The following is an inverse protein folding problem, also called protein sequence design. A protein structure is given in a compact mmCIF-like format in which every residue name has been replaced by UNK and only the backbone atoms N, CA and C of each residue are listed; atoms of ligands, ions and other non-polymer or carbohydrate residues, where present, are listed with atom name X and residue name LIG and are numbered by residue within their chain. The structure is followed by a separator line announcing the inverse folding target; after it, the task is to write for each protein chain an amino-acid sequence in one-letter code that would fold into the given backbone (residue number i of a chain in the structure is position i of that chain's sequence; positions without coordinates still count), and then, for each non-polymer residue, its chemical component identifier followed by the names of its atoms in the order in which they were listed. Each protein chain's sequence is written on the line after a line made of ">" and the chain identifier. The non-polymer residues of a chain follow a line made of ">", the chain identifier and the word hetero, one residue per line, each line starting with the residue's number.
data_IF_342204161060
#
_entry.id   IF_342204161060
#
_cell.length_a   1.000
_cell.length_b   1.000
_cell.length_c   1.000
_cell.angle_alpha   90.00
_cell.angle_beta   90.00
_cell.angle_gamma   90.00
#
_symmetry.space_group_name_H-M   'P 1'
#
loop_
_entity.id
_entity.type
_entity.pdbx_description
1 polymer ?
#
# COMPACT_ATOMS: atom_id res chain seq x y z
N UNK A 1 16.26 26.17 6.15
CA UNK A 1 16.46 25.89 7.27
C UNK A 1 14.86 25.08 7.98
N UNK A 2 14.22 26.11 8.23
CA UNK A 2 12.89 25.77 8.70
C UNK A 2 12.26 24.75 7.88
N UNK A 3 11.48 25.33 6.53
CA UNK A 3 10.88 24.26 5.83
C UNK A 3 11.23 23.29 5.67
N UNK A 4 12.90 23.02 5.74
CA UNK A 4 13.99 21.50 5.26
C UNK A 4 13.48 20.77 6.91
N UNK A 5 13.80 21.14 8.12
CA UNK A 5 13.11 20.71 8.65
C UNK A 5 11.55 19.98 9.26
N UNK A 6 10.52 21.02 8.50
CA UNK A 6 9.52 20.54 8.66
C UNK A 6 8.92 19.31 8.04
N UNK A 7 9.67 19.55 6.52
CA UNK A 7 9.36 18.29 5.36
C UNK A 7 10.08 17.18 5.80
N UNK A 8 11.56 17.44 7.23
CA UNK A 8 11.72 16.14 7.38
C UNK A 8 10.64 15.82 8.69
N UNK A 9 10.21 16.64 9.80
CA UNK A 9 9.44 16.32 10.71
C UNK A 9 7.97 15.90 9.70
N UNK A 10 7.39 16.08 8.79
CA UNK A 10 6.61 15.26 8.33
C UNK A 10 6.63 13.82 7.59
N UNK A 11 7.69 13.51 7.28
CA UNK A 11 8.22 12.41 6.44
C UNK A 11 8.13 11.84 7.73
N UNK A 12 9.08 11.62 8.60
CA UNK A 12 9.32 11.14 10.13
C UNK A 12 7.86 10.54 10.90
N UNK A 13 6.64 11.49 10.90
CA UNK A 13 5.32 11.07 11.70
C UNK A 13 4.89 10.10 10.46
N UNK A 14 4.78 10.52 9.07
CA UNK A 14 4.94 9.18 8.21
C UNK A 14 5.51 7.94 7.92
N UNK A 15 6.45 7.81 8.12
CA UNK A 15 7.50 6.57 8.52
C UNK A 15 6.94 5.90 9.50
N UNK A 16 6.59 6.69 10.81
CA UNK A 16 6.03 6.10 12.23
C UNK A 16 4.68 5.48 11.57
N UNK A 17 3.71 6.38 11.01
CA UNK A 17 2.58 5.95 10.80
C UNK A 17 2.42 4.20 9.64
N UNK A 18 3.27 4.79 8.90
CA UNK A 18 3.79 3.71 8.11
C UNK A 18 4.28 2.17 8.78
N UNK A 19 5.61 2.50 9.77
CA UNK A 19 5.77 1.27 10.49
C UNK A 19 3.88 0.81 11.20
N UNK A 20 3.33 1.37 11.73
CA UNK A 20 2.43 1.12 12.12
C UNK A 20 1.53 0.30 11.24
N UNK A 21 1.22 1.08 10.27
CA UNK A 21 0.51 -0.08 9.20
C UNK A 21 1.01 -1.33 8.87
N UNK A 22 2.32 -1.67 8.94
CA UNK A 22 2.91 -2.60 9.00
C UNK A 22 2.33 -3.32 9.90
N UNK A 23 2.37 -3.21 11.07
CA UNK A 23 1.65 -3.82 11.87
C UNK A 23 -0.30 -4.17 12.25
N UNK A 24 -0.50 -3.44 11.89
CA UNK A 24 -1.85 -3.35 11.80
C UNK A 24 -2.31 -4.41 10.77
N UNK A 25 -1.63 -4.37 9.53
CA UNK A 25 -1.77 -5.32 8.24
C UNK A 25 -1.49 -6.73 8.92
N UNK A 26 -0.73 -6.77 9.49
CA UNK A 26 -0.34 -8.39 9.68
C UNK A 26 -0.95 -8.72 10.78
N UNK A 27 -1.88 -7.99 11.33
CA UNK A 27 -2.99 -8.33 12.62
C UNK A 27 -4.46 -8.54 12.01
N UNK A 28 -4.43 -7.87 10.66
CA UNK A 28 -5.93 -7.72 10.64
C UNK A 28 -6.79 -7.08 10.66
N UNK A 29 -6.36 -6.06 11.59
CA UNK A 29 -7.22 -4.78 11.96
C UNK A 29 -7.55 -3.72 11.38
N UNK A 30 -8.68 -3.83 9.95
CA UNK A 30 -9.23 -3.34 9.78
C UNK A 30 -9.66 -2.11 9.83
N UNK A 31 -10.51 -1.94 11.15
CA UNK A 31 -11.01 -0.57 11.73
C UNK A 31 -9.65 0.12 11.74
N UNK A 32 -8.73 -0.14 12.52
CA UNK A 32 -7.34 0.84 12.53
C UNK A 32 -6.34 1.13 10.79
N UNK A 33 -6.40 0.24 10.14
CA UNK A 33 -5.95 0.25 9.02
C UNK A 33 -6.75 1.46 8.15
N UNK A 34 -8.29 1.14 8.37
CA UNK A 34 -9.07 2.48 7.95
C UNK A 34 -8.73 4.32 8.55
N UNK A 35 -8.29 4.40 9.73
CA UNK A 35 -8.12 5.64 10.67
C UNK A 35 -6.63 5.81 9.85
N UNK A 36 -5.46 4.68 10.34
CA UNK A 36 -4.14 5.20 9.61
C UNK A 36 -4.27 5.57 8.05
N UNK A 37 -5.12 5.42 6.72
CA UNK A 37 -5.38 5.50 5.63
C UNK A 37 -6.16 7.00 5.87
N UNK A 38 -6.74 7.16 6.68
CA UNK A 38 -7.52 9.06 7.02
C UNK A 38 -6.27 9.90 7.36
N UNK A 39 -5.38 9.45 8.17
CA UNK A 39 -4.36 10.34 8.73
C UNK A 39 -3.34 10.50 7.93
N UNK A 40 -2.89 9.29 6.89
CA UNK A 40 -1.94 9.45 5.81
C UNK A 40 -2.38 10.61 4.67
N UNK A 41 -3.66 10.57 4.60
CA UNK A 41 -4.46 11.63 3.88
C UNK A 41 -3.94 13.56 4.31
N UNK A 42 -3.79 13.42 6.03
CA UNK A 42 -3.32 14.81 6.34
C UNK A 42 -2.11 15.14 6.09
N UNK A 43 -1.28 14.02 6.49
CA UNK A 43 0.01 14.30 5.96
C UNK A 43 0.09 14.35 4.54
N UNK A 44 0.02 13.72 3.94
CA UNK A 44 -0.20 14.30 2.27
C UNK A 44 -0.46 15.30 1.82
N UNK A 45 -1.77 16.24 2.10
CA UNK A 45 -1.63 17.71 1.93
C UNK A 45 -0.84 18.65 2.85
N UNK A 46 -0.28 18.25 4.14
CA UNK A 46 0.67 18.81 4.78
C UNK A 46 1.85 19.09 3.85
N UNK A 47 2.42 18.13 3.07
CA UNK A 47 3.65 17.83 2.55
C UNK A 47 3.09 18.26 0.78
N UNK A 48 2.58 18.33 0.41
CA UNK A 48 1.97 19.12 -0.76
C UNK A 48 2.16 20.67 -0.63
N UNK A 49 1.77 20.96 0.59
CA UNK A 49 1.63 22.58 0.82
C UNK A 49 2.94 22.76 0.99
N UNK A 50 3.59 22.10 1.91
CA UNK A 50 5.19 22.14 2.05
C UNK A 50 6.53 22.71 1.43
N UNK A 51 5.77 21.68 0.09
CA UNK A 51 6.52 21.36 -1.26
C UNK A 51 6.17 22.79 -2.32
N UNK A 52 4.96 23.51 -2.12
CA UNK A 52 4.50 24.28 -2.60
C UNK A 52 5.77 25.63 -2.62
N UNK A 53 5.86 25.41 -1.11
CA UNK A 53 6.64 26.34 -0.10
C UNK A 53 7.86 26.54 -0.52
N UNK A 54 8.50 24.91 -0.60
CA UNK A 54 9.76 25.16 -1.41
C UNK A 54 9.86 25.62 -2.90
N UNK A 55 9.03 25.40 -3.56
CA UNK A 55 9.01 25.70 -4.90
C UNK A 55 9.33 26.73 -5.01
N UNK A 56 8.45 28.02 -4.32
CA UNK A 56 8.11 29.35 -4.43
C UNK A 56 9.45 30.04 -3.60
N UNK A 57 10.25 29.85 -2.30
CA UNK A 57 11.23 30.02 -1.82
C UNK A 57 12.31 29.71 -2.51
N UNK A 58 12.80 28.45 -2.96
CA UNK A 58 13.73 27.93 -3.50
C UNK A 58 14.24 27.75 -5.13
N UNK A 59 12.84 28.45 -5.76
CA UNK A 59 12.84 28.50 -7.32
C UNK A 59 12.71 26.78 -7.68
N UNK A 60 12.81 26.83 -9.17
CA UNK A 60 13.45 26.03 -9.99
C UNK A 60 14.46 25.02 -9.09
N UNK A 61 14.99 25.62 -8.02
CA UNK A 61 16.79 25.02 -7.79
C UNK A 61 16.80 23.85 -7.01
N UNK A 62 17.50 23.13 -7.61
CA UNK A 62 17.45 21.68 -7.08
C UNK A 62 17.92 21.52 -6.19
N UNK A 63 18.03 20.70 -5.09
CA UNK A 63 18.38 20.31 -3.71
C UNK A 63 19.73 20.15 -3.58
N UNK A 64 20.36 19.95 -4.55
CA UNK A 64 21.50 19.69 -4.88
C UNK A 64 22.61 20.85 -5.01
N UNK A 65 21.68 21.86 -5.87
CA UNK A 65 22.36 22.89 -6.08
C UNK A 65 22.12 24.13 -4.99
N UNK A 66 20.80 23.75 -4.30
CA UNK A 66 21.11 24.58 -2.82
C UNK A 66 22.19 24.52 -2.03
N UNK A 67 22.57 23.58 -1.66
CA UNK A 67 23.71 22.85 -0.98
C UNK A 67 24.79 23.91 -1.16
N UNK A 68 25.31 23.90 -2.45
CA UNK A 68 26.35 24.73 -3.22
C UNK A 68 26.03 26.30 -2.52
N UNK A 69 24.96 26.54 -2.48
CA UNK A 69 24.79 28.21 -1.86
C UNK A 69 25.38 28.35 -0.39
N UNK A 70 24.32 26.78 0.02
CA UNK A 70 24.53 26.52 1.50
C UNK A 70 24.87 25.59 2.19
N UNK A 71 26.00 25.58 2.16
CA UNK A 71 26.55 24.35 3.15
C UNK A 71 26.21 23.95 3.87
N UNK A 72 25.92 24.66 4.80
CA UNK A 72 25.21 24.54 6.55
C UNK A 72 24.06 23.72 6.62
N UNK A 73 23.38 23.87 5.07
CA UNK A 73 21.72 22.84 4.93
C UNK A 73 22.48 21.51 4.86
N UNK A 74 23.43 21.17 4.99
CA UNK A 74 23.85 19.91 4.56
C UNK A 74 23.16 18.79 5.33
N UNK A 75 23.31 18.68 6.48
CA UNK A 75 23.26 17.49 7.75
C UNK A 75 21.58 17.76 7.57
N UNK A 76 20.55 18.59 7.84
CA UNK A 76 19.29 18.51 7.67
C UNK A 76 18.54 18.32 6.46
N UNK A 77 19.25 18.06 5.04
CA UNK A 77 18.88 18.12 3.43
C UNK A 77 19.35 16.15 3.65
N UNK A 78 20.22 15.78 4.50
CA UNK A 78 21.06 14.36 4.69
C UNK A 78 19.62 13.46 5.54
N UNK A 79 19.10 13.89 6.32
CA UNK A 79 18.17 13.39 7.29
C UNK A 79 16.81 13.41 6.31
N UNK A 80 16.83 14.75 5.84
CA UNK A 80 15.22 14.69 4.96
C UNK A 80 15.10 13.36 3.78
N UNK A 81 16.19 13.42 3.25
CA UNK A 81 16.83 12.17 2.14
C UNK A 81 16.89 11.21 2.93
N UNK A 82 17.42 10.96 3.70
CA UNK A 82 17.10 9.50 4.45
C UNK A 82 15.88 9.18 4.93
N UNK A 83 14.54 9.91 5.99
CA UNK A 83 13.47 9.73 5.95
C UNK A 83 12.38 9.36 4.87
N UNK A 84 12.65 10.11 3.80
CA UNK A 84 12.15 10.07 2.50
C UNK A 84 12.59 8.35 1.89
N UNK A 85 13.97 7.88 2.07
CA UNK A 85 14.08 6.85 1.61
C UNK A 85 13.50 5.36 2.21
N UNK A 86 13.77 5.72 3.84
CA UNK A 86 13.18 4.72 4.73
C UNK A 86 11.57 4.75 4.25
N UNK A 87 10.94 5.82 4.12
CA UNK A 87 9.28 5.75 3.90
C UNK A 87 9.09 5.19 2.70
N UNK A 88 9.54 5.59 1.71
CA UNK A 88 9.33 4.39 0.19
C UNK A 88 9.46 2.80 0.59
N UNK A 89 10.78 2.67 1.06
CA UNK A 89 10.81 1.35 1.60
C UNK A 89 9.50 0.24 2.35
N UNK A 90 9.45 1.56 2.96
CA UNK A 90 7.81 0.57 4.06
C UNK A 90 6.93 0.73 3.81
N UNK A 91 7.04 1.65 2.58
CA UNK A 91 5.74 1.83 2.05
C UNK A 91 5.31 0.77 1.27
N UNK A 92 6.53 0.41 0.55
CA UNK A 92 6.80 -0.92 -0.76
C UNK A 92 6.29 -2.08 -0.14
N UNK A 93 6.67 -2.13 1.14
CA UNK A 93 6.83 -3.61 1.83
C UNK A 93 5.30 -3.84 2.39
N UNK A 94 4.65 -2.66 2.51
CA UNK A 94 3.11 -2.46 3.44
C UNK A 94 2.14 -3.33 2.07
N UNK A 95 2.79 -2.57 0.61
CA UNK A 95 1.97 -3.11 -0.55
C UNK A 95 2.42 -4.48 -1.19
N UNK A 96 3.09 -4.45 -0.81
CA UNK A 96 3.43 -6.19 -1.05
C UNK A 96 2.96 -7.14 0.08
N UNK A 97 2.72 -6.68 1.45
CA UNK A 97 1.71 -7.38 2.43
C UNK A 97 0.37 -7.05 1.96
N UNK A 98 -0.18 -6.56 1.57
CA UNK A 98 -1.52 -5.78 1.62
C UNK A 98 -2.08 -6.91 -0.15
N UNK A 99 -0.97 -7.22 -1.29
CA UNK A 99 -1.18 -7.98 -1.88
C UNK A 99 -0.99 -9.13 -1.90
N UNK A 100 -0.28 -9.74 -1.24
CA UNK A 100 -0.51 -11.15 -0.33
C UNK A 100 -1.56 -11.44 0.48
N UNK A 101 -2.28 -10.94 1.04
CA UNK A 101 -3.17 -10.80 1.75
C UNK A 101 -4.71 -10.86 0.77
N UNK A 102 -4.07 -10.73 0.11
CA UNK A 102 -5.52 -10.23 -1.20
C UNK A 102 -5.48 -11.75 -1.89
N UNK A 103 -4.23 -12.27 -2.52
CA UNK A 103 -4.05 -13.28 -2.57
C UNK A 103 -4.56 -15.03 -2.53
N UNK A 104 -3.98 -14.45 -0.91
CA UNK A 104 -4.29 -15.33 0.17
C UNK A 104 -5.69 -15.79 0.24
N UNK A 105 -6.51 -14.67 0.39
CA UNK A 105 -8.19 -14.81 0.56
C UNK A 105 -8.92 -14.98 -0.49
N UNK A 106 -8.47 -14.88 -1.61
CA UNK A 106 -8.17 -15.15 -3.27
C UNK A 106 -8.74 -16.29 -3.27
N UNK A 107 -7.65 -17.44 -3.25
CA UNK A 107 -7.15 -18.86 -2.87
C UNK A 107 -7.84 -19.76 -1.92
N UNK A 108 -8.18 -18.80 -0.99
CA UNK A 108 -9.50 -19.54 -0.16
C UNK A 108 -10.49 -19.56 -0.50
N UNK A 109 -11.24 -18.38 -1.48
CA UNK A 109 -12.82 -18.11 -1.95
C UNK A 109 -12.48 -18.82 -2.94
N UNK A 110 -11.59 -19.41 -4.08
CA UNK A 110 -12.01 -19.97 -4.80
C UNK A 110 -11.87 -22.10 -4.40
N UNK A 111 -11.09 -22.41 -3.20
CA UNK A 111 -11.34 -23.75 -2.92
C UNK A 111 -12.63 -23.61 -1.93
N UNK A 112 -13.33 -22.80 -1.60
CA UNK A 112 -14.71 -22.74 -0.90
C UNK A 112 -15.78 -22.89 -2.33
N UNK A 113 -15.85 -22.65 -3.31
CA UNK A 113 -16.29 -22.52 -4.35
C UNK A 113 -16.52 -23.82 -4.85
N UNK A 114 -17.59 -24.47 -4.32
CA UNK A 114 -17.50 -25.91 -5.50
C UNK A 114 -17.03 -26.29 -6.74
N UNK A 115 -16.39 -26.46 -7.46
CA UNK A 115 -16.50 -26.90 -8.39
C UNK A 115 -17.68 -27.25 -9.17
N UNK A 116 -18.47 -26.83 -9.84
CA UNK A 116 -19.48 -27.25 -10.01
C UNK A 116 -19.40 -28.95 -10.75
N UNK A 117 -19.62 -29.39 -9.80
CA UNK A 117 -19.81 -30.94 -10.29
C UNK A 117 -20.83 -31.27 -11.25
N UNK A 118 -19.97 -31.40 -12.46
CA UNK A 118 -20.76 -31.57 -13.28
C UNK A 118 -21.57 -33.00 -13.45
N UNK A 119 -22.38 -33.24 -13.09
CA UNK A 119 -23.45 -34.65 -12.18
C UNK A 119 -23.92 -35.32 -12.98
N UNK A 120 -23.36 -35.38 -14.22
CA UNK A 120 -23.71 -36.45 -15.41
C UNK A 120 -23.95 -37.72 -15.11
N UNK A 121 -24.44 -38.01 -13.65
CA UNK A 121 -24.90 -39.38 -12.93
C UNK A 121 -26.16 -39.29 -13.19
N UNK A 122 -27.00 -39.52 -14.25
CA UNK A 122 -28.75 -39.38 -14.63
C UNK A 122 -28.65 -40.14 -16.16
N UNK A 123 -27.66 -39.72 -17.39
CA UNK A 123 -28.00 -39.94 -18.62
C UNK A 123 -27.99 -41.46 -19.35
N UNK A 124 -27.12 -42.23 -18.20
CA UNK A 124 -26.92 -43.76 -18.18
C UNK A 124 -28.11 -44.50 -17.93
N UNK A 125 -28.91 -44.24 -17.22
CA UNK A 125 -30.18 -45.45 -16.22
C UNK A 125 -31.42 -45.03 -17.66
N UNK A 126 -31.37 -44.16 -18.33
CA UNK A 126 -32.99 -43.42 -18.93
C UNK A 126 -32.60 -44.37 -20.53
N UNK A 127 -31.46 -44.55 -20.71
CA UNK A 127 -31.50 -45.31 -21.81
C UNK A 127 -31.52 -46.95 -21.97
N UNK A 128 -31.38 -47.32 -21.10
CA UNK A 128 -31.89 -48.63 -20.69
C UNK A 128 -33.02 -49.04 -21.01
N UNK A 129 -33.76 -48.52 -20.41
CA UNK A 129 -35.57 -48.85 -20.05
C UNK A 129 -36.01 -48.64 -21.58
N UNK A 130 -35.66 -48.12 -22.56
CA UNK A 130 -36.67 -48.29 -23.71
C UNK A 130 -36.03 -49.55 -24.72
N UNK A 131 -35.49 -50.57 -24.14
CA UNK A 131 -35.39 -51.46 -25.17
C UNK A 131 -35.65 -52.95 -25.30
N UNK A 132 -36.50 -52.87 -24.28
CA UNK A 132 -37.42 -54.79 -23.88
C UNK A 132 -39.08 -54.31 -23.49
N UNK A 133 -39.71 -53.88 -25.03
CA UNK A 133 -40.79 -54.32 -25.25
C UNK A 133 -40.76 -54.56 -26.97
N UNK A 134 -40.94 -55.81 -27.31
CA UNK A 134 -42.16 -56.18 -28.30
C UNK A 134 -41.48 -57.76 -28.38
N UNK A 135 -42.17 -58.44 -27.39
CA UNK A 135 -42.95 -59.74 -28.34
C UNK A 135 -43.88 -59.55 -29.14
#
# INVERSE_FOLDING_TARGET
>A
MELINQLTATHMDLLELAHEKKQVLIQNDMPRLSQIVKEELVYLKRMEQLEQQRIEHMGAVTMTEWLQVHPEDVEAMRQLLQAIGKLKIINELNADLLEQSLQYLNWHLELLVPEADDFTYGQSALDRAHFNRNA
#
